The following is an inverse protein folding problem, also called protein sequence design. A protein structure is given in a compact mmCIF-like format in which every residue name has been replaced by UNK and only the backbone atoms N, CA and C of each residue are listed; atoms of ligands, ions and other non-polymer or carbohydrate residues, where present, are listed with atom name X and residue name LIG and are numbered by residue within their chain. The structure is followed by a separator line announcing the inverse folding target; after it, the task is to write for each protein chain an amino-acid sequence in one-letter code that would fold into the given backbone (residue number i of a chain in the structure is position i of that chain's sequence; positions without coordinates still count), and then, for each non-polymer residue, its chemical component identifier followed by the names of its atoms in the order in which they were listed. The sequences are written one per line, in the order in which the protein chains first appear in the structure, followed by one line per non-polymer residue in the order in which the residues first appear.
data_IF_105768831946
#
_entry.id   IF_105768831946
#
_cell.length_a   1.000
_cell.length_b   1.000
_cell.length_c   1.000
_cell.angle_alpha   90.00
_cell.angle_beta   90.00
_cell.angle_gamma   90.00
#
_symmetry.space_group_name_H-M   'P 1'
#
loop_
_entity.id
_entity.type
_entity.pdbx_description
1 polymer ?
#
# COMPACT_ATOMS: atom_id res chain seq x y z
N UNK A 1 13.35 34.38 14.01
CA UNK A 1 14.57 34.48 13.44
C UNK A 1 16.14 33.19 13.86
N UNK A 2 16.59 31.93 13.69
CA UNK A 2 17.66 31.27 13.99
C UNK A 2 18.40 31.72 14.50
N UNK A 3 19.23 33.31 14.01
CA UNK A 3 20.18 34.37 14.12
C UNK A 3 21.61 33.30 14.01
N UNK A 4 21.53 32.48 13.10
CA UNK A 4 22.92 31.54 12.37
C UNK A 4 22.75 31.75 10.97
N UNK A 5 23.81 32.42 10.10
CA UNK A 5 24.18 31.73 8.89
C UNK A 5 24.82 30.54 8.56
N UNK A 6 24.75 29.76 9.03
CA UNK A 6 25.33 28.08 9.55
C UNK A 6 24.45 27.21 8.95
N UNK A 7 24.03 26.77 7.94
CA UNK A 7 23.35 25.79 7.24
C UNK A 7 23.01 24.55 8.40
N UNK A 8 24.09 24.12 9.08
CA UNK A 8 23.74 22.74 9.61
C UNK A 8 23.79 23.26 11.34
N UNK A 9 23.95 24.23 11.66
CA UNK A 9 23.40 24.73 12.59
C UNK A 9 22.30 25.21 12.74
N UNK A 10 21.54 26.00 12.14
CA UNK A 10 20.33 26.11 11.45
C UNK A 10 19.76 25.14 11.64
N UNK A 11 19.86 23.90 10.75
CA UNK A 11 19.21 22.66 10.76
C UNK A 11 18.88 22.26 11.96
N UNK A 12 20.18 22.02 13.15
CA UNK A 12 19.78 21.70 14.33
C UNK A 12 18.95 22.81 15.04
N UNK A 13 18.76 24.07 14.95
CA UNK A 13 17.73 24.75 15.76
C UNK A 13 16.87 24.98 15.38
N UNK A 14 16.81 24.24 13.89
CA UNK A 14 15.33 24.47 13.33
C UNK A 14 14.06 23.67 14.70
N UNK A 15 14.67 22.39 14.83
CA UNK A 15 13.24 21.96 16.01
C UNK A 15 13.05 22.28 17.11
N UNK A 16 14.38 23.05 17.61
CA UNK A 16 14.11 24.08 19.31
C UNK A 16 13.24 24.77 18.91
N UNK A 17 13.42 25.77 17.74
CA UNK A 17 12.53 27.02 17.26
C UNK A 17 11.13 26.86 16.66
N UNK A 18 11.11 25.82 15.75
CA UNK A 18 9.81 25.85 16.05
C UNK A 18 8.70 24.62 16.77
N UNK A 19 9.49 24.29 18.26
CA UNK A 19 8.99 24.02 19.14
C UNK A 19 8.56 25.29 19.97
N UNK A 20 9.53 26.22 20.17
CA UNK A 20 9.00 27.85 21.05
C UNK A 20 7.47 28.24 20.29
N UNK A 21 7.60 28.62 18.83
CA UNK A 21 6.62 28.69 17.78
C UNK A 21 5.28 28.13 18.02
N UNK A 22 5.43 26.85 17.97
CA UNK A 22 4.24 25.98 19.07
C UNK A 22 3.87 26.39 20.24
N UNK A 23 4.77 26.81 21.18
CA UNK A 23 4.30 26.94 22.58
C UNK A 23 3.76 28.55 22.44
N UNK A 24 4.31 29.01 22.02
CA UNK A 24 3.60 30.53 21.52
C UNK A 24 2.53 30.29 20.93
N UNK A 25 1.93 29.85 19.91
CA UNK A 25 0.81 29.98 19.02
C UNK A 25 -0.10 28.87 20.03
N UNK A 26 -0.12 28.13 20.53
CA UNK A 26 -0.72 27.40 21.89
C UNK A 26 -0.68 28.06 23.14
N UNK A 27 -0.22 29.26 23.63
CA UNK A 27 -0.03 29.78 24.61
C UNK A 27 -0.15 28.97 25.64
N UNK A 28 1.03 28.36 25.60
CA UNK A 28 1.41 27.23 26.50
C UNK A 28 3.07 27.56 26.96
N UNK A 29 2.92 28.75 28.10
CA UNK A 29 3.80 29.25 28.63
C UNK A 29 4.37 28.21 29.96
N UNK A 30 5.32 27.70 29.53
CA UNK A 30 6.57 27.40 30.25
C UNK A 30 6.58 26.84 31.95
N UNK A 31 4.95 26.48 32.27
CA UNK A 31 4.68 24.97 32.99
C UNK A 31 4.39 23.85 32.01
N UNK A 32 5.18 22.71 32.70
CA UNK A 32 5.12 20.93 31.76
C UNK A 32 3.60 20.66 32.06
N UNK A 33 2.90 21.41 31.43
CA UNK A 33 1.53 20.76 31.18
C UNK A 33 1.89 19.59 30.31
N UNK A 34 1.93 18.47 30.21
CA UNK A 34 2.16 17.26 29.44
C UNK A 34 0.89 17.89 28.12
N UNK A 35 1.16 17.78 26.89
CA UNK A 35 0.13 18.20 26.01
C UNK A 35 -0.60 16.52 25.68
N UNK A 36 -2.20 16.29 25.77
CA UNK A 36 -2.54 15.54 25.79
C UNK A 36 -2.71 15.27 23.87
N UNK A 37 -3.06 13.65 24.30
CA UNK A 37 -2.56 13.16 23.12
C UNK A 37 -3.57 13.71 21.68
N UNK A 38 -4.70 14.14 22.74
CA UNK A 38 -5.97 14.74 21.24
C UNK A 38 -5.17 15.90 20.68
N UNK A 39 -4.59 16.73 22.08
CA UNK A 39 -4.12 18.22 21.07
C UNK A 39 -2.74 18.01 20.28
N UNK A 40 -1.70 16.97 20.45
CA UNK A 40 -0.88 16.58 19.85
C UNK A 40 -1.36 15.98 18.63
N UNK A 41 -2.07 15.23 18.35
CA UNK A 41 -3.03 14.43 17.20
C UNK A 41 -3.88 15.81 16.41
N UNK A 42 -4.14 16.69 16.97
CA UNK A 42 -4.37 17.99 16.03
C UNK A 42 -3.50 18.76 15.37
N UNK A 43 -2.54 18.57 16.31
CA UNK A 43 -1.31 19.30 15.27
C UNK A 43 -0.12 18.69 14.53
N UNK A 44 -0.05 17.45 14.80
CA UNK A 44 0.39 16.82 13.60
C UNK A 44 -0.30 16.32 12.78
N UNK A 45 -1.66 16.23 12.53
CA UNK A 45 -2.51 16.32 11.46
C UNK A 45 -2.34 17.04 10.52
N UNK A 46 -2.57 18.20 11.07
CA UNK A 46 -2.43 19.91 10.37
C UNK A 46 -0.71 20.01 9.96
N UNK A 47 0.06 19.75 10.25
CA UNK A 47 1.05 19.74 9.91
C UNK A 47 2.13 18.06 9.19
N UNK A 48 1.10 17.45 8.52
CA UNK A 48 1.86 16.27 7.82
C UNK A 48 1.54 16.19 6.38
N UNK A 49 2.56 16.61 5.70
CA UNK A 49 2.09 16.07 4.17
C UNK A 49 1.87 14.74 3.68
N UNK A 50 1.32 14.12 4.34
CA UNK A 50 0.34 12.60 3.89
C UNK A 50 -0.41 12.89 3.02
N UNK A 51 -0.17 11.48 2.08
CA UNK A 51 -1.51 11.39 1.09
C UNK A 51 -2.86 11.50 1.67
N UNK A 52 -4.02 11.82 1.16
CA UNK A 52 -5.29 12.05 1.82
C UNK A 52 -5.89 10.31 2.74
N UNK A 53 -5.16 9.74 2.02
CA UNK A 53 -5.84 7.99 2.23
C UNK A 53 -5.36 7.61 3.49
N UNK A 54 -3.79 8.56 3.80
CA UNK A 54 -2.71 7.88 5.08
C UNK A 54 -3.64 8.90 5.86
N UNK A 55 -4.00 10.15 5.49
CA UNK A 55 -4.39 10.79 6.89
C UNK A 55 -5.94 10.32 7.17
N UNK A 56 -7.06 9.90 6.61
CA UNK A 56 -7.95 9.50 6.60
C UNK A 56 -7.94 8.48 7.77
N UNK A 57 -6.93 7.26 7.71
CA UNK A 57 -6.48 6.88 8.37
C UNK A 57 -5.96 7.08 9.54
N UNK A 58 -4.93 7.81 9.58
CA UNK A 58 -4.53 8.06 10.82
C UNK A 58 -6.10 9.20 11.84
N UNK A 59 -6.63 9.95 11.19
CA UNK A 59 -7.69 10.50 11.61
C UNK A 59 -8.81 9.44 12.48
N UNK A 60 -8.93 8.27 11.88
CA UNK A 60 -9.89 7.42 12.23
C UNK A 60 -8.92 6.32 13.26
N UNK A 61 -7.63 6.46 13.13
CA UNK A 61 -7.10 5.72 14.66
C UNK A 61 -6.78 7.07 15.93
N UNK A 62 -6.66 7.95 15.83
CA UNK A 62 -6.51 8.93 16.95
C UNK A 62 -8.20 9.12 17.44
N UNK A 63 -8.75 9.52 16.67
CA UNK A 63 -10.41 9.51 17.35
C UNK A 63 -10.71 8.15 17.83
N UNK A 64 -10.26 6.99 17.42
CA UNK A 64 -10.42 5.56 18.22
C UNK A 64 -9.79 5.50 19.62
N UNK A 65 -8.42 6.01 19.38
CA UNK A 65 -7.26 6.22 20.40
C UNK A 65 -7.87 7.47 21.65
N UNK A 66 -8.46 8.24 20.79
CA UNK A 66 -9.21 9.37 22.10
C UNK A 66 -10.02 8.92 22.80
N UNK A 67 -11.38 7.95 22.08
CA UNK A 67 -12.61 7.70 22.56
C UNK A 67 -12.37 6.18 23.61
N UNK A 68 -11.04 5.80 24.10
CA UNK A 68 -10.78 4.71 24.27
C UNK A 68 -11.42 3.33 23.72
N UNK A 69 -11.58 3.61 22.34
CA UNK A 69 -11.99 2.28 21.89
C UNK A 69 -11.02 0.91 21.64
N UNK A 70 -11.44 -0.23 21.61
CA UNK A 70 -10.63 -1.14 21.47
C UNK A 70 -9.96 -1.33 20.03
N UNK A 71 -8.50 -1.93 20.11
CA UNK A 71 -8.09 -1.85 18.94
C UNK A 71 -8.72 -2.72 17.83
N UNK A 72 -8.62 -2.53 16.97
CA UNK A 72 -9.43 -3.38 15.59
C UNK A 72 -8.70 -5.16 15.75
N UNK A 73 -9.95 -6.01 15.64
CA UNK A 73 -9.58 -7.48 16.37
C UNK A 73 -8.41 -7.54 14.60
N UNK A 74 -8.70 -7.23 13.66
CA UNK A 74 -8.05 -7.89 11.83
C UNK A 74 -6.48 -7.49 12.70
N UNK A 75 -5.30 -8.39 12.51
CA UNK A 75 -4.02 -7.94 12.95
C UNK A 75 -3.69 -6.31 11.45
N UNK A 76 -3.86 -6.61 10.82
CA UNK A 76 -3.25 -5.52 9.96
C UNK A 76 -4.03 -3.86 10.27
N UNK A 77 -5.34 -4.30 10.48
CA UNK A 77 -5.99 -2.62 10.89
C UNK A 77 -5.33 -2.62 12.38
N UNK A 78 -5.72 -2.96 13.03
CA UNK A 78 -4.46 -3.14 14.37
C UNK A 78 -3.18 -2.45 14.26
N UNK A 79 -2.25 -3.08 13.42
CA UNK A 79 -0.71 -2.69 13.24
C UNK A 79 -0.97 -0.96 12.54
N UNK A 80 -1.68 -1.06 11.35
CA UNK A 80 -2.02 0.42 11.13
C UNK A 80 -2.78 1.63 12.16
N UNK A 81 -2.83 0.84 12.87
CA UNK A 81 -3.22 2.19 14.63
C UNK A 81 -2.48 1.95 15.17
N UNK A 82 -1.72 1.33 15.44
CA UNK A 82 -0.30 1.31 16.26
C UNK A 82 0.37 2.01 15.70
N UNK A 83 0.55 2.03 14.36
CA UNK A 83 1.57 2.27 13.44
C UNK A 83 1.36 4.10 13.90
N UNK A 84 0.28 4.16 13.61
CA UNK A 84 0.04 5.58 13.41
C UNK A 84 -0.39 6.70 15.10
N UNK A 85 -0.72 5.91 15.94
CA UNK A 85 -0.34 6.31 16.96
C UNK A 85 1.26 6.55 17.61
N UNK A 86 1.91 5.95 17.61
CA UNK A 86 2.96 5.49 17.57
C UNK A 86 4.15 6.65 16.93
N UNK A 87 3.36 6.86 15.18
CA UNK A 87 4.22 7.84 15.14
C UNK A 87 4.08 9.23 15.34
N UNK A 88 2.55 9.66 15.47
CA UNK A 88 2.03 10.95 16.22
C UNK A 88 3.37 11.56 17.48
N UNK A 89 3.47 10.22 18.60
CA UNK A 89 3.59 10.66 19.56
C UNK A 89 5.12 10.77 19.49
N UNK A 90 6.19 9.95 18.46
CA UNK A 90 7.55 9.97 18.18
C UNK A 90 7.71 11.31 17.31
N UNK A 91 6.63 11.54 16.73
CA UNK A 91 6.30 13.30 15.86
C UNK A 91 6.97 14.54 17.20
N UNK A 92 6.22 14.14 18.29
CA UNK A 92 5.66 15.24 19.67
C UNK A 92 7.24 14.99 20.29
N UNK A 93 7.75 14.13 20.50
CA UNK A 93 9.46 13.57 21.21
C UNK A 93 10.47 14.45 19.92
N UNK A 94 10.44 14.41 19.14
CA UNK A 94 11.37 14.51 18.21
C UNK A 94 11.28 16.41 17.57
N UNK A 95 10.35 16.99 18.40
CA UNK A 95 10.22 18.71 17.81
C UNK A 95 10.09 18.89 19.18
N UNK A 96 10.25 18.36 20.43
CA UNK A 96 10.05 19.00 22.10
C UNK A 96 8.80 19.32 21.98
N UNK A 97 7.66 19.02 21.40
CA UNK A 97 6.39 19.03 21.79
C UNK A 97 5.52 18.40 22.84
N UNK A 98 6.20 17.06 23.03
CA UNK A 98 6.28 16.61 24.54
C UNK A 98 6.99 15.94 25.14
N UNK A 99 7.20 15.99 26.48
CA UNK A 99 8.99 15.67 27.01
C UNK A 99 8.71 14.10 27.18
N UNK A 100 7.64 13.06 26.87
CA UNK A 100 7.27 11.69 27.38
C UNK A 100 6.39 11.52 25.86
N UNK A 101 6.58 10.05 25.24
CA UNK A 101 5.84 9.11 24.50
C UNK A 101 5.32 8.16 25.20
N UNK A 102 3.88 8.19 24.98
CA UNK A 102 2.90 7.08 25.51
C UNK A 102 2.59 5.89 23.93
N UNK A 103 3.67 5.69 24.13
CA UNK A 103 3.32 4.57 22.82
C UNK A 103 3.10 3.17 23.44
N UNK A 104 1.79 2.59 22.17
CA UNK A 104 2.15 1.42 22.23
C UNK A 104 2.77 0.40 22.23
N UNK A 105 3.14 -0.83 23.12
CA UNK A 105 4.20 -1.89 22.90
C UNK A 105 3.13 -2.68 22.66
N UNK A 106 3.32 -3.35 21.12
CA UNK A 106 2.83 -3.90 20.71
C UNK A 106 2.96 -4.29 19.41
N UNK A 107 3.38 -5.58 18.67
CA UNK A 107 3.68 -6.36 16.99
C UNK A 107 2.37 -4.97 16.12
N UNK A 108 3.14 -4.59 15.57
CA UNK A 108 3.07 -3.94 14.46
C UNK A 108 3.15 -3.98 13.01
N UNK A 109 3.68 -5.47 12.69
CA UNK A 109 3.51 -6.03 11.73
C UNK A 109 2.25 -6.94 11.45
N UNK A 110 1.20 -6.58 10.11
CA UNK A 110 0.53 -7.43 9.73
C UNK A 110 0.63 -8.88 8.98
N UNK A 111 -0.17 -9.45 8.70
CA UNK A 111 0.05 -10.87 8.51
C UNK A 111 -0.20 -10.25 6.84
N UNK A 112 0.47 -10.91 6.04
CA UNK A 112 1.08 -10.95 4.43
C UNK A 112 -0.06 -11.82 4.38
N UNK A 113 -1.18 -11.54 2.89
CA UNK A 113 -2.31 -12.37 2.87
C UNK A 113 -1.37 -13.33 1.51
N UNK A 114 -1.73 -14.81 2.00
CA UNK A 114 -1.62 -16.10 0.96
C UNK A 114 -2.48 -16.13 0.21
N UNK A 115 -3.60 -15.77 -0.22
CA UNK A 115 -4.63 -16.18 -1.26
C UNK A 115 -4.01 -15.71 -2.62
N UNK A 116 -4.20 -16.98 -3.19
CA UNK A 116 -3.83 -17.63 -4.26
C UNK A 116 -4.95 -17.74 -5.44
N UNK A 117 -5.59 -17.22 -6.96
CA UNK A 117 -6.67 -18.02 -7.33
C UNK A 117 -5.70 -19.29 -8.25
N UNK A 118 -6.62 -20.13 -7.93
CA UNK A 118 -6.61 -22.21 -8.82
C UNK A 118 -6.79 -21.43 -10.56
N UNK A 119 -6.76 -22.44 -11.07
CA UNK A 119 -7.07 -22.69 -12.45
C UNK A 119 -8.09 -22.38 -12.86
N UNK A 120 -8.58 -23.31 -12.52
CA UNK A 120 -10.35 -23.56 -12.71
C UNK A 120 -11.05 -22.16 -12.03
N UNK A 121 -10.40 -21.16 -11.11
CA UNK A 121 -10.97 -19.88 -10.29
C UNK A 121 -10.66 -18.93 -11.77
N UNK A 122 -9.32 -18.64 -12.48
CA UNK A 122 -8.99 -18.18 -13.31
C UNK A 122 -9.54 -18.16 -14.70
N UNK A 123 -9.59 -19.68 -14.95
CA UNK A 123 -10.60 -20.27 -16.12
C UNK A 123 -12.14 -19.34 -16.36
N UNK A 124 -12.73 -19.41 -15.13
CA UNK A 124 -14.27 -19.25 -14.83
C UNK A 124 -14.04 -17.78 -14.56
N UNK A 125 -12.83 -17.07 -14.27
CA UNK A 125 -13.20 -15.82 -14.08
C UNK A 125 -13.06 -15.43 -15.81
N UNK A 126 -12.19 -15.99 -16.68
CA UNK A 126 -11.54 -14.96 -17.62
C UNK A 126 -13.39 -15.74 -19.11
N UNK A 127 -13.75 -16.50 -18.46
CA UNK A 127 -15.27 -16.89 -19.42
C UNK A 127 -16.23 -15.96 -19.08
N UNK A 128 -16.32 -16.22 -17.93
CA UNK A 128 -17.65 -15.12 -17.26
C UNK A 128 -17.68 -13.92 -16.37
N UNK A 129 -16.50 -13.29 -16.41
CA UNK A 129 -16.70 -12.13 -15.79
C UNK A 129 -17.45 -11.36 -16.98
N UNK A 130 -18.41 -10.24 -16.79
CA UNK A 130 -19.19 -9.04 -17.57
C UNK A 130 -18.81 -7.55 -17.17
N UNK A 131 -18.95 -6.83 -17.70
CA UNK A 131 -19.11 -6.56 -19.49
C UNK A 131 -17.50 -7.24 -19.78
N UNK A 132 -16.96 -7.80 -21.35
CA UNK A 132 -15.98 -7.92 -22.34
C UNK A 132 -15.09 -6.60 -21.50
N UNK A 133 -15.24 -6.00 -21.79
CA UNK A 133 -14.25 -4.63 -21.32
C UNK A 133 -13.32 -4.77 -19.95
N UNK A 134 -13.90 -4.92 -18.97
CA UNK A 134 -13.80 -4.88 -17.72
C UNK A 134 -13.43 -6.80 -17.38
N UNK A 135 -13.69 -7.66 -18.22
CA UNK A 135 -13.15 -8.88 -18.41
C UNK A 135 -11.36 -8.76 -18.71
N UNK A 136 -11.70 -8.27 -19.90
CA UNK A 136 -10.20 -7.84 -20.70
C UNK A 136 -9.15 -7.02 -19.53
N UNK A 137 -10.28 -6.01 -18.97
CA UNK A 137 -9.07 -5.61 -17.45
C UNK A 137 -8.26 -6.39 -16.43
N UNK A 138 -9.30 -7.49 -16.28
CA UNK A 138 -9.38 -8.54 -15.08
C UNK A 138 -8.04 -9.17 -15.41
N UNK A 139 -8.29 -9.67 -16.95
CA UNK A 139 -7.21 -10.81 -17.66
C UNK A 139 -5.92 -9.86 -17.91
N UNK A 140 -5.39 -8.61 -18.45
CA UNK A 140 -4.70 -7.78 -18.46
C UNK A 140 -4.01 -7.93 -17.17
N UNK A 141 -4.58 -7.29 -15.82
CA UNK A 141 -3.98 -7.24 -14.14
C UNK A 141 -3.35 -9.07 -14.25
N UNK A 142 -3.77 -9.67 -14.47
CA UNK A 142 -3.20 -10.84 -14.54
C UNK A 142 -2.11 -11.34 -15.06
N UNK A 143 -2.20 -10.75 -16.08
CA UNK A 143 -1.04 -11.27 -17.48
C UNK A 143 0.26 -10.47 -17.30
N UNK A 144 -0.37 -9.26 -16.04
CA UNK A 144 1.21 -8.29 -16.45
C UNK A 144 2.08 -8.36 -15.16
N UNK A 145 0.76 -8.68 -14.19
CA UNK A 145 1.26 -8.75 -12.48
C UNK A 145 0.87 -7.12 -12.15
N UNK A 146 0.52 -6.00 -13.14
CA UNK A 146 0.26 -4.80 -12.73
C UNK A 146 -0.73 -4.73 -11.30
N UNK A 147 -0.97 -3.45 -10.90
CA UNK A 147 -1.32 -3.09 -10.05
C UNK A 147 -2.37 -2.32 -10.41
N UNK A 148 -3.93 -2.49 -9.70
CA UNK A 148 -5.10 -1.94 -11.03
C UNK A 148 -5.11 -0.74 -10.84
N UNK A 149 -4.11 0.44 -9.74
CA UNK A 149 -3.94 2.04 -10.26
C UNK A 149 -2.94 2.27 -11.57
N UNK A 150 -1.84 1.45 -11.43
CA UNK A 150 -1.31 1.54 -12.56
C UNK A 150 -2.03 1.54 -13.63
N UNK A 151 -2.81 0.49 -14.18
CA UNK A 151 -3.63 -0.16 -15.38
C UNK A 151 -4.59 0.80 -15.64
N UNK A 152 -5.30 1.53 -14.52
CA UNK A 152 -6.00 2.67 -14.59
C UNK A 152 -5.55 4.39 -15.12
N UNK A 153 -4.25 4.08 -15.43
CA UNK A 153 -3.49 5.24 -15.47
C UNK A 153 -2.41 5.23 -16.86
N UNK A 154 -3.10 3.74 -17.76
CA UNK A 154 -2.32 4.15 -18.70
C UNK A 154 -2.91 4.23 -19.55
N UNK A 155 -2.03 5.44 -20.51
CA UNK A 155 -2.36 5.80 -22.15
C UNK A 155 -1.81 5.08 -23.22
N UNK A 156 -2.07 5.49 -24.35
CA UNK A 156 -1.65 4.81 -25.46
C UNK A 156 -0.05 4.96 -25.76
N UNK A 157 -0.04 6.51 -25.72
CA UNK A 157 1.44 7.18 -25.64
C UNK A 157 2.13 6.23 -24.65
N UNK A 158 1.86 5.31 -23.66
CA UNK A 158 2.49 5.27 -22.42
C UNK A 158 3.22 3.97 -23.51
N UNK A 159 2.42 2.96 -24.19
CA UNK A 159 2.49 1.56 -24.82
C UNK A 159 3.62 1.59 -25.68
N UNK A 160 4.70 0.40 -25.46
CA UNK A 160 5.71 0.22 -26.34
C UNK A 160 5.84 -0.99 -26.83
N UNK A 161 6.69 -1.12 -27.59
CA UNK A 161 6.84 -2.56 -28.21
C UNK A 161 7.60 -3.39 -26.81
N UNK A 162 6.44 -4.12 -26.26
CA UNK A 162 6.66 -5.55 -25.52
C UNK A 162 6.94 -4.69 -23.76
N UNK A 163 6.76 -3.34 -23.51
CA UNK A 163 6.03 -2.92 -22.23
C UNK A 163 5.26 -1.85 -22.16
N UNK A 164 4.93 -1.54 -21.22
CA UNK A 164 4.13 -0.51 -20.83
C UNK A 164 5.00 0.58 -19.61
N UNK A 165 4.86 1.63 -19.53
CA UNK A 165 5.10 3.10 -18.49
C UNK A 165 4.41 2.94 -17.85
N UNK A 166 3.78 2.63 -16.73
CA UNK A 166 3.12 3.53 -15.74
C UNK A 166 3.09 4.16 -14.16
N UNK A 167 2.51 5.08 -14.12
CA UNK A 167 3.22 5.70 -13.20
C UNK A 167 1.99 5.10 -11.97
N UNK A 168 3.13 4.81 -10.62
CA UNK A 168 2.79 4.07 -9.67
C UNK A 168 2.95 4.73 -8.68
N UNK A 169 2.42 4.44 -7.10
CA UNK A 169 2.71 5.13 -5.53
C UNK A 169 3.91 5.55 -5.32
N UNK A 170 4.64 4.29 -6.07
CA UNK A 170 6.13 4.52 -5.68
C UNK A 170 7.04 4.80 -6.56
N UNK A 171 6.42 5.72 -8.26
CA UNK A 171 7.05 6.77 -8.90
C UNK A 171 6.95 5.77 -10.31
N UNK A 172 7.79 6.05 -11.67
CA UNK A 172 7.84 5.57 -12.89
C UNK A 172 7.75 3.67 -12.80
N UNK A 173 7.68 3.35 -13.79
CA UNK A 173 8.16 2.24 -13.66
C UNK A 173 7.51 1.31 -15.50
N UNK A 174 8.66 0.12 -15.85
CA UNK A 174 8.13 -0.03 -16.66
C UNK A 174 7.23 -1.86 -16.52
N UNK A 175 6.43 -1.94 -17.05
CA UNK A 175 5.53 -3.39 -17.12
C UNK A 175 5.92 -4.26 -17.95
N UNK A 176 6.40 -5.75 -18.38
CA UNK A 176 6.90 -5.95 -19.38
C UNK A 176 4.90 -6.80 -19.75
N UNK A 177 4.80 -6.81 -20.87
CA UNK A 177 4.33 -7.76 -21.97
C UNK A 177 4.71 -8.97 -22.05
N UNK A 178 3.64 -9.66 -21.68
CA UNK A 178 3.53 -11.09 -22.33
C UNK A 178 2.82 -11.37 -23.30
N UNK A 179 2.63 -12.38 -24.68
CA UNK A 179 2.19 -12.49 -25.90
C UNK A 179 0.38 -12.18 -25.45
N UNK A 180 -0.37 -12.06 -24.42
CA UNK A 180 -1.54 -12.39 -23.76
C UNK A 180 -2.12 -10.96 -24.10
N UNK A 181 -0.78 -10.21 -22.81
CA UNK A 181 -1.39 -8.58 -22.44
C UNK A 181 -1.15 -8.02 -23.39
N UNK A 182 0.00 -8.17 -24.96
CA UNK A 182 0.02 -7.64 -26.12
C UNK A 182 -1.44 -7.63 -26.84
N UNK A 183 -1.41 -9.36 -26.91
CA UNK A 183 -3.34 -9.03 -27.81
C UNK A 183 -4.53 -8.10 -27.14
N UNK A 184 -4.43 -8.35 -25.93
CA UNK A 184 -5.35 -7.50 -25.36
C UNK A 184 -5.11 -6.02 -25.64
N UNK A 185 -3.72 -5.44 -25.21
CA UNK A 185 -3.62 -3.96 -25.56
C UNK A 185 -3.92 -3.72 -27.19
N UNK A 186 -3.51 -4.75 -27.94
CA UNK A 186 -3.49 -4.59 -29.70
C UNK A 186 -5.03 -4.72 -30.05
N UNK A 187 -5.99 -5.25 -29.10
CA UNK A 187 -7.82 -5.27 -29.64
C UNK A 187 -8.09 -4.04 -28.97
N UNK A 188 -7.33 -3.33 -28.18
CA UNK A 188 -8.52 -2.20 -27.69
C UNK A 188 -8.45 -0.87 -28.26
N UNK A 189 -9.59 -0.44 -28.28
CA UNK A 189 -9.29 0.84 -28.95
C UNK A 189 -9.03 2.50 -27.97
N UNK A 190 -9.39 1.80 -26.81
CA UNK A 190 -9.46 2.57 -25.60
C UNK A 190 -8.72 1.56 -24.29
N UNK A 191 -8.22 2.27 -23.77
CA UNK A 191 -7.74 2.07 -22.36
C UNK A 191 -8.68 2.39 -21.58
N UNK A 192 -8.57 1.42 -19.79
CA UNK A 192 -9.66 1.52 -19.46
C UNK A 192 -9.46 2.88 -18.28
N UNK A 193 -10.81 3.51 -18.58
CA UNK A 193 -10.81 4.91 -17.66
C UNK A 193 -11.61 4.26 -16.45
N UNK A 194 -11.31 3.14 -15.68
CA UNK A 194 -12.30 3.14 -14.17
C UNK A 194 -12.02 3.79 -12.87
N UNK A 195 -12.57 3.96 -12.06
CA UNK A 195 -12.31 4.63 -11.23
C UNK A 195 -12.14 3.43 -10.23
N UNK A 196 -11.36 3.87 -9.21
CA UNK A 196 -10.11 2.97 -8.13
C UNK A 196 -11.81 1.92 -7.40
N UNK A 197 -13.12 2.73 -6.87
CA UNK A 197 -14.08 2.33 -6.43
C UNK A 197 -14.77 1.29 -7.66
N UNK A 198 -15.25 1.90 -8.73
CA UNK A 198 -15.16 0.49 -9.73
C UNK A 198 -14.97 -0.49 -9.44
N UNK A 199 -13.47 -0.91 -10.23
CA UNK A 199 -12.57 -1.57 -9.80
C UNK A 199 -12.54 -2.79 -8.68
N UNK A 200 -13.21 -1.97 -7.83
CA UNK A 200 -12.97 -2.55 -6.44
C UNK A 200 -14.24 -3.18 -6.14
N UNK A 201 -15.74 -2.68 -6.62
CA UNK A 201 -16.98 -2.75 -6.77
C UNK A 201 -17.08 -4.03 -7.42
N UNK A 202 -17.00 -3.68 -8.51
CA UNK A 202 -17.32 -4.13 -9.90
C UNK A 202 -16.80 -5.91 -9.89
N UNK A 203 -15.21 -5.89 -9.45
CA UNK A 203 -14.37 -7.32 -8.99
C UNK A 203 -15.07 -8.05 -7.94
N UNK A 204 -15.54 -7.31 -7.26
CA UNK A 204 -16.47 -7.95 -6.13
C UNK A 204 -17.82 -8.74 -6.37
N UNK A 205 -18.19 -7.71 -7.15
CA UNK A 205 -19.90 -8.60 -7.57
C UNK A 205 -19.69 -9.66 -8.32
N UNK A 206 -18.01 -9.59 -9.53
CA UNK A 206 -18.37 -10.48 -10.25
C UNK A 206 -17.87 -11.87 -9.22
N UNK A 207 -17.04 -12.08 -8.56
CA UNK A 207 -16.15 -13.04 -8.39
C UNK A 207 -17.59 -13.77 -6.74
N UNK A 208 -18.13 -12.44 -6.40
CA UNK A 208 -19.07 -13.63 -5.83
C UNK A 208 -20.49 -14.15 -6.56
N UNK A 209 -20.93 -13.69 -7.53
CA UNK A 209 -21.60 -14.27 -8.49
C UNK A 209 -21.12 -15.31 -9.29
N UNK A 210 -19.27 -15.82 -9.24
CA UNK A 210 -19.50 -16.60 -9.75
C UNK A 210 -18.78 -17.80 -8.88
N UNK A 211 -19.48 -17.47 -7.39
CA UNK A 211 -19.37 -18.24 -6.32
C UNK A 211 -17.48 -18.49 -5.72
N UNK A 212 -16.62 -17.48 -5.83
CA UNK A 212 -15.27 -17.84 -5.68
C UNK A 212 -15.00 -16.74 -4.48
N UNK A 213 -14.73 -17.46 -3.41
CA UNK A 213 -14.93 -16.91 -2.10
C UNK A 213 -13.64 -16.06 -1.80
N UNK A 214 -13.35 -15.68 -0.64
CA UNK A 214 -12.11 -14.42 -0.03
C UNK A 214 -11.41 -13.92 -1.12
N UNK A 215 -11.96 -13.25 -2.34
CA UNK A 215 -11.25 -13.02 -3.63
C UNK A 215 -11.09 -11.24 -3.77
N UNK A 216 -9.68 -11.20 -3.87
CA UNK A 216 -9.50 -9.61 -4.24
C UNK A 216 -8.87 -9.16 -5.27
N UNK A 217 -9.05 -8.17 -6.20
CA UNK A 217 -8.60 -7.69 -7.41
C UNK A 217 -6.82 -8.02 -7.38
N UNK A 218 -6.47 -7.55 -6.12
CA UNK A 218 -4.73 -7.58 -6.23
C UNK A 218 -4.41 -9.32 -5.79
N UNK A 219 -5.28 -10.08 -5.51
CA UNK A 219 -4.70 -11.68 -5.59
C UNK A 219 -4.79 -11.96 -6.82
N UNK A 220 -4.90 -11.45 -8.05
CA UNK A 220 -4.62 -11.60 -9.49
C UNK A 220 -2.94 -11.18 -9.64
N UNK A 221 -2.16 -10.20 -9.16
CA UNK A 221 -0.77 -10.37 -9.15
C UNK A 221 -0.07 -11.20 -8.10
N UNK A 222 -0.88 -11.83 -7.12
CA UNK A 222 -0.28 -12.85 -6.15
C UNK A 222 -0.21 -13.95 -6.91
N UNK A 223 -1.43 -13.94 -8.00
CA UNK A 223 -1.17 -15.68 -8.59
C UNK A 223 -0.51 -15.68 -9.59
N UNK A 224 -0.22 -14.24 -10.35
CA UNK A 224 0.91 -13.93 -11.53
C UNK A 224 2.24 -14.64 -11.29
N UNK A 225 2.67 -13.94 -9.82
CA UNK A 225 3.88 -13.85 -9.61
C UNK A 225 4.19 -15.55 -8.88
N UNK A 226 3.42 -16.17 -8.22
CA UNK A 226 3.41 -17.71 -7.71
C UNK A 226 3.05 -18.47 -9.33
N UNK A 227 2.31 -18.76 -10.10
CA UNK A 227 3.10 -19.11 -11.29
C UNK A 227 4.13 -19.16 -11.95
N UNK A 228 4.57 -17.90 -12.21
CA UNK A 228 5.95 -17.99 -12.26
C UNK A 228 7.18 -18.62 -11.46
N UNK A 229 6.76 -18.27 -10.52
CA UNK A 229 8.11 -19.18 -9.35
C UNK A 229 7.78 -20.89 -9.92
N UNK A 230 6.31 -21.30 -9.86
CA UNK A 230 5.93 -22.51 -10.66
C UNK A 230 6.54 -23.14 -11.77
N UNK A 231 6.59 -22.18 -12.81
CA UNK A 231 7.89 -22.30 -13.94
C UNK A 231 9.05 -21.95 -13.36
N UNK A 232 9.86 -22.25 -12.40
CA UNK A 232 11.09 -21.78 -12.22
C UNK A 232 11.47 -20.47 -12.35
N UNK A 233 10.79 -19.71 -12.39
CA UNK A 233 11.47 -18.03 -12.40
C UNK A 233 12.44 -17.93 -11.12
N UNK A 234 13.00 -17.00 -11.43
CA UNK A 234 13.81 -16.48 -9.83
C UNK A 234 13.57 -15.51 -9.43
N UNK A 235 13.09 -15.61 -8.32
CA UNK A 235 12.51 -14.38 -7.39
C UNK A 235 13.23 -13.41 -7.44
N UNK A 236 13.86 -13.27 -7.42
CA UNK A 236 14.89 -11.91 -8.72
C UNK A 236 14.05 -11.02 -9.86
N UNK A 237 14.24 -12.28 -10.94
CA UNK A 237 13.30 -11.83 -12.24
C UNK A 237 11.66 -11.34 -11.45
N UNK A 238 11.16 -12.05 -11.00
CA UNK A 238 9.77 -11.63 -10.60
C UNK A 238 9.48 -10.79 -9.32
N UNK A 239 10.62 -10.38 -8.51
CA UNK A 239 10.92 -8.99 -8.02
C UNK A 239 10.34 -7.81 -8.84
N UNK A 240 11.74 -8.05 -9.97
CA UNK A 240 11.66 -7.06 -11.54
C UNK A 240 10.34 -6.60 -11.82
N UNK A 241 9.97 -7.87 -12.45
CA UNK A 241 8.53 -7.66 -13.08
C UNK A 241 7.39 -7.04 -12.55
N UNK A 242 7.34 -7.77 -10.97
CA UNK A 242 6.48 -7.00 -9.91
C UNK A 242 6.99 -5.43 -9.47
N UNK A 243 7.87 -5.19 -10.18
CA UNK A 243 8.57 -3.28 -9.41
C UNK A 243 8.42 -3.70 -7.96
N UNK A 244 8.69 -4.44 -7.07
CA UNK A 244 9.05 -4.05 -6.08
C UNK A 244 10.52 -3.47 -5.66
N UNK A 245 10.48 -2.67 -4.81
CA UNK A 245 12.42 -1.77 -4.53
C UNK A 245 12.92 -3.01 -3.62
N UNK A 246 12.67 -3.91 -3.17
CA UNK A 246 13.83 -5.01 -2.65
C UNK A 246 13.13 -6.38 -3.20
N UNK A 247 13.78 -6.97 -2.79
CA UNK A 247 13.63 -8.86 -3.51
C UNK A 247 13.45 -9.19 -1.98
N UNK A 248 13.30 -8.83 -0.99
CA UNK A 248 12.81 -9.09 0.48
C UNK A 248 10.93 -9.18 0.31
N UNK A 249 10.73 -8.14 -0.28
CA UNK A 249 9.25 -7.98 -0.55
C UNK A 249 8.74 -8.75 -1.14
N UNK A 250 9.12 -9.07 -2.42
CA UNK A 250 9.05 -11.05 -2.98
C UNK A 250 9.10 -12.12 -2.18
N UNK A 251 10.18 -12.05 -1.46
CA UNK A 251 10.21 -13.25 -0.58
C UNK A 251 8.85 -13.27 0.57
N UNK A 252 8.81 -12.14 1.62
CA UNK A 252 7.98 -12.03 2.11
C UNK A 252 6.80 -12.34 1.34
N UNK A 253 5.84 -12.13 0.61
CA UNK A 253 5.02 -12.63 -0.10
C UNK A 253 4.71 -14.13 -0.59
N UNK A 254 5.81 -14.55 -0.65
CA UNK A 254 5.67 -15.75 -1.69
C UNK A 254 6.44 -17.23 -0.99
N UNK A 255 7.10 -16.72 -0.20
CA UNK A 255 7.99 -17.91 0.45
C UNK A 255 7.13 -19.03 1.12
N UNK A 256 6.34 -18.28 1.96
CA UNK A 256 4.75 -18.96 2.32
C UNK A 256 4.01 -19.83 1.90
N UNK A 257 4.11 -19.45 0.26
CA UNK A 257 3.37 -20.23 -0.48
C UNK A 257 3.97 -21.12 -1.39
N UNK A 258 5.44 -21.41 -1.44
CA UNK A 258 6.53 -21.85 -1.87
C UNK A 258 6.85 -23.32 -1.14
N UNK A 259 6.55 -23.05 0.39
CA UNK A 259 6.46 -24.05 1.24
C UNK A 259 5.69 -25.70 1.17
N UNK A 260 4.44 -24.81 0.36
CA UNK A 260 3.62 -25.64 -0.43
C UNK A 260 3.53 -26.54 -1.43
N UNK A 261 4.39 -25.75 -2.24
CA UNK A 261 5.27 -26.34 -3.46
C UNK A 261 5.92 -27.19 -3.53
N UNK A 262 6.72 -27.45 -2.33
CA UNK A 262 7.87 -28.43 -1.91
C UNK A 262 7.50 -29.65 -2.29
N UNK A 263 8.04 -30.51 -3.20
CA UNK A 263 7.55 -31.95 -3.36
C UNK A 263 8.14 -32.90 -2.20
N UNK A 264 7.42 -33.62 -2.38
CA UNK A 264 8.18 -35.02 -1.68
C UNK A 264 9.58 -35.34 -1.11
N UNK A 265 10.17 -35.05 -0.38
CA UNK A 265 11.75 -35.13 0.02
C UNK A 265 11.85 -36.66 0.90
N UNK A 266 12.83 -37.36 0.75
CA UNK A 266 13.59 -38.23 1.48
C UNK A 266 15.00 -37.69 2.14
N UNK A 267 15.46 -37.68 3.46
CA UNK A 267 16.49 -37.65 4.35
C UNK A 267 17.55 -38.74 4.11
#
# INVERSE_FOLDING_TARGET
SLKTKDYNIALKLKPFAESLLINELTGLNNQHKELSFEKLSAIFLKQSSRSINTHKIYENAFKNHILQKPLPTNSNSRSMHIRAINACWNWGLKRGVVTKAYKLDMDTRGEPRQRTYSSNELELMFESIEPQSFNLFVRFAYYTGARSGEIRSISIENVQDGYIIVQGKTGRRMVKLNGQAKDIISAQKFLWDYSKDYVSHKFKKEVRRLGIKNARFHDLRRTFGLNLIKQGMSIYKISKLLGHKSVKTTELHYAPLMTIEIEDFEL
#
